data_IF_675682737356
#
_entry.id   IF_675682737356
#
_cell.length_a   1.000
_cell.length_b   1.000
_cell.length_c   1.000
_cell.angle_alpha   90.00
_cell.angle_beta   90.00
_cell.angle_gamma   90.00
#
_symmetry.space_group_name_H-M   'P 1'
#
loop_
_entity.id
_entity.type
_entity.pdbx_description
1 polymer ?
#
# COMPACT_ATOMS: atom_id res chain seq x y z
N UNK A 1 -44.40 -54.33 -22.59
CA UNK A 1 -43.49 -53.09 -23.14
C UNK A 1 -44.18 -51.90 -22.36
N UNK A 2 -43.19 -51.35 -21.41
CA UNK A 2 -43.10 -49.87 -21.33
C UNK A 2 -41.53 -49.47 -20.85
N UNK A 3 -40.46 -48.92 -21.62
CA UNK A 3 -39.11 -48.73 -20.81
C UNK A 3 -39.44 -47.14 -20.57
N UNK A 4 -39.44 -46.57 -19.51
CA UNK A 4 -39.48 -45.28 -19.16
C UNK A 4 -38.39 -45.01 -18.47
N UNK A 5 -37.31 -44.06 -19.38
CA UNK A 5 -36.49 -43.41 -18.69
C UNK A 5 -36.96 -42.28 -18.31
N UNK A 6 -35.73 -40.87 -17.75
CA UNK A 6 -35.10 -41.43 -16.80
C UNK A 6 -35.34 -40.12 -16.16
N UNK A 7 -34.15 -39.39 -14.89
CA UNK A 7 -33.78 -38.05 -14.26
C UNK A 7 -34.28 -37.62 -13.04
N UNK A 8 -33.16 -38.08 -12.25
CA UNK A 8 -32.95 -37.54 -10.74
C UNK A 8 -31.54 -37.01 -10.76
N UNK A 9 -31.09 -36.08 -11.00
CA UNK A 9 -29.50 -35.45 -10.49
C UNK A 9 -29.79 -34.86 -9.18
N UNK A 10 -28.81 -35.87 -8.12
CA UNK A 10 -28.76 -35.31 -7.16
C UNK A 10 -27.84 -33.61 -6.68
N UNK A 11 -28.35 -32.69 -6.63
CA UNK A 11 -27.38 -31.66 -6.11
C UNK A 11 -26.49 -32.12 -4.90
N UNK A 12 -24.96 -31.05 -5.67
CA UNK A 12 -23.66 -31.02 -5.08
C UNK A 12 -24.15 -29.79 -4.12
N UNK A 13 -24.03 -29.99 -2.81
CA UNK A 13 -24.09 -29.17 -1.64
C UNK A 13 -22.47 -28.17 -2.03
N UNK A 14 -22.81 -27.02 -2.41
CA UNK A 14 -22.05 -26.00 -2.14
C UNK A 14 -21.34 -25.71 -0.82
N UNK A 15 -19.83 -26.31 -0.30
CA UNK A 15 -19.29 -25.73 0.64
C UNK A 15 -18.98 -24.66 1.08
N UNK A 16 -19.57 -23.95 1.52
CA UNK A 16 -18.77 -22.20 1.66
C UNK A 16 -17.38 -22.49 2.24
N UNK A 17 -16.32 -21.51 1.80
CA UNK A 17 -14.95 -21.51 2.26
C UNK A 17 -15.05 -20.31 3.62
N UNK A 18 -14.79 -21.76 4.77
CA UNK A 18 -13.97 -20.90 5.79
C UNK A 18 -13.01 -20.08 5.79
N UNK A 19 -13.76 -18.55 6.47
CA UNK A 19 -13.28 -17.32 6.85
C UNK A 19 -11.66 -18.06 7.88
N UNK A 20 -10.64 -18.11 7.80
CA UNK A 20 -9.32 -18.14 8.43
C UNK A 20 -9.66 -17.18 9.35
N UNK A 21 -9.44 -17.60 10.45
CA UNK A 21 -9.44 -16.64 11.99
C UNK A 21 -7.78 -15.81 12.16
N UNK A 22 -7.91 -14.70 12.39
CA UNK A 22 -6.65 -13.87 12.45
C UNK A 22 -5.35 -14.81 13.09
N UNK A 23 -4.24 -14.73 12.31
CA UNK A 23 -3.28 -15.05 13.35
C UNK A 23 -2.49 -14.38 14.74
N UNK A 24 -2.51 -14.87 15.88
CA UNK A 24 -2.27 -14.72 17.22
C UNK A 24 -0.84 -13.72 17.18
N UNK A 25 -1.31 -12.37 17.41
CA UNK A 25 -0.02 -11.68 17.19
C UNK A 25 1.27 -11.99 18.47
N UNK A 26 2.28 -11.75 17.77
CA UNK A 26 3.34 -12.20 18.70
C UNK A 26 3.47 -10.56 19.92
N UNK A 27 3.83 -11.41 20.55
CA UNK A 27 4.47 -10.16 21.51
C UNK A 27 5.51 -8.80 21.36
N UNK A 28 5.84 -9.35 20.26
CA UNK A 28 7.06 -8.68 19.49
C UNK A 28 6.44 -7.67 18.67
N UNK A 29 5.44 -7.87 18.03
CA UNK A 29 4.67 -7.23 16.76
C UNK A 29 4.10 -6.11 17.21
N UNK A 30 4.99 -4.68 16.90
CA UNK A 30 4.05 -3.65 17.36
C UNK A 30 3.41 -2.91 16.07
N UNK A 31 2.63 -3.29 14.99
CA UNK A 31 2.14 -3.52 14.37
C UNK A 31 1.52 -4.56 13.85
N UNK A 32 0.10 -4.10 12.93
CA UNK A 32 -1.04 -5.18 11.96
C UNK A 32 -1.44 -4.81 11.09
N UNK A 33 -1.73 -5.45 10.01
CA UNK A 33 -3.00 -4.93 8.75
C UNK A 33 -3.93 -5.21 9.38
N UNK A 34 -4.76 -4.27 9.03
CA UNK A 34 -6.23 -4.36 8.86
C UNK A 34 -6.83 -4.24 7.96
N UNK A 35 -8.58 -3.93 7.41
CA UNK A 35 -8.92 -2.70 6.80
C UNK A 35 -8.82 -1.41 6.85
N UNK A 36 -8.45 -0.65 6.23
CA UNK A 36 -8.31 0.39 6.33
C UNK A 36 -9.76 1.32 6.06
N UNK A 37 -10.27 2.39 6.41
CA UNK A 37 -11.27 3.53 6.31
C UNK A 37 -10.73 4.20 4.67
N UNK A 38 -9.44 3.81 4.36
CA UNK A 38 -8.86 5.04 3.33
C UNK A 38 -8.93 4.41 1.99
N UNK A 39 -8.46 3.56 2.13
CA UNK A 39 -7.93 2.14 1.06
C UNK A 39 -7.47 0.99 1.57
N UNK A 40 -8.69 -0.18 0.82
CA UNK A 40 -8.08 -1.74 1.17
C UNK A 40 -7.57 -1.93 2.35
N UNK A 41 -6.18 -2.44 2.59
CA UNK A 41 -5.74 -2.56 3.59
C UNK A 41 -4.56 -1.63 4.36
N UNK A 42 -4.72 -1.60 5.71
CA UNK A 42 -3.98 -0.37 6.48
C UNK A 42 -3.15 -1.37 7.46
N UNK A 43 -1.68 -0.44 7.90
CA UNK A 43 -1.32 -0.65 9.08
C UNK A 43 -1.24 -0.11 9.67
N UNK A 44 -1.53 -0.64 11.75
CA UNK A 44 -2.34 -0.02 12.13
C UNK A 44 -1.01 -0.49 13.40
N UNK A 45 -0.42 0.47 14.27
CA UNK A 45 0.24 0.47 15.76
C UNK A 45 -0.65 -0.37 16.55
N UNK A 46 -0.57 -1.54 17.12
CA UNK A 46 -0.96 -2.34 18.25
C UNK A 46 -0.23 -1.56 19.91
N UNK A 47 0.86 -1.34 19.47
CA UNK A 47 1.81 -0.69 20.61
C UNK A 47 1.53 0.83 20.42
N UNK A 48 2.21 1.89 21.52
CA UNK A 48 2.31 3.23 21.57
C UNK A 48 3.97 3.09 20.74
N UNK A 49 4.36 3.98 19.96
CA UNK A 49 5.39 4.29 19.27
C UNK A 49 6.07 5.93 19.64
N UNK A 50 7.01 5.73 19.73
CA UNK A 50 7.54 7.05 20.09
C UNK A 50 8.03 7.57 19.05
N UNK A 51 8.02 8.83 18.89
CA UNK A 51 8.99 9.62 17.80
C UNK A 51 10.25 9.64 17.02
N UNK A 52 10.54 9.04 16.21
CA UNK A 52 11.80 9.05 15.06
C UNK A 52 12.14 7.41 15.28
N UNK A 53 11.16 6.68 15.74
CA UNK A 53 11.25 4.97 16.12
C UNK A 53 11.30 4.59 14.72
N UNK A 54 12.37 3.48 14.37
CA UNK A 54 12.16 2.57 13.29
C UNK A 54 11.17 1.93 13.48
N UNK A 55 10.06 1.61 12.91
CA UNK A 55 9.04 1.06 12.38
C UNK A 55 9.44 -0.31 12.03
N UNK A 56 9.27 -0.28 11.29
CA UNK A 56 9.70 -1.22 9.49
C UNK A 56 10.22 -0.93 8.70
N UNK A 57 11.48 -2.09 7.97
CA UNK A 57 11.98 -1.44 6.55
C UNK A 57 10.57 -2.34 5.88
N UNK A 58 10.75 -1.07 4.42
CA UNK A 58 9.69 -1.40 3.20
C UNK A 58 10.79 -2.22 2.38
N UNK A 59 10.04 -4.06 2.33
CA UNK A 59 10.60 -5.18 1.68
C UNK A 59 10.32 -5.37 0.18
N UNK A 60 10.71 -5.93 -0.52
CA UNK A 60 10.66 -6.59 -1.98
C UNK A 60 11.83 -6.46 -2.90
N UNK A 61 11.46 -7.28 -3.84
CA UNK A 61 12.86 -7.74 -5.10
C UNK A 61 13.26 -5.79 -5.63
N UNK A 62 14.32 -5.97 -5.22
CA UNK A 62 15.09 -4.97 -5.87
C UNK A 62 15.10 -5.06 -7.15
N UNK A 63 14.94 -3.86 -8.53
CA UNK A 63 14.61 -4.32 -9.71
C UNK A 63 14.89 -2.66 -10.38
N UNK A 64 15.48 -2.97 -11.86
CA UNK A 64 15.35 -2.23 -12.33
C UNK A 64 14.63 -0.92 -12.75
N UNK A 65 14.58 0.48 -13.33
CA UNK A 65 13.11 0.79 -13.97
C UNK A 65 12.36 0.20 -15.22
N UNK A 66 13.50 -0.32 -15.80
CA UNK A 66 13.32 -1.24 -17.05
C UNK A 66 12.07 -2.19 -16.42
N UNK A 67 12.76 -2.89 -15.53
CA UNK A 67 11.48 -4.12 -15.57
C UNK A 67 10.53 -3.42 -14.60
N UNK A 68 10.09 -3.14 -13.39
CA UNK A 68 8.94 -2.27 -13.26
C UNK A 68 8.09 -1.88 -13.92
N UNK A 69 8.90 -1.22 -15.23
CA UNK A 69 8.02 -1.10 -16.43
C UNK A 69 7.59 -1.60 -17.39
N UNK A 70 8.21 -3.09 -17.18
CA UNK A 70 7.67 -4.39 -17.87
C UNK A 70 6.87 -4.92 -16.51
N UNK A 71 7.06 -5.11 -16.06
CA UNK A 71 5.46 -5.54 -14.65
C UNK A 71 4.56 -4.78 -14.78
N UNK A 72 4.64 -3.34 -15.10
CA UNK A 72 3.29 -2.46 -14.78
C UNK A 72 2.81 -2.84 -16.19
N UNK A 73 1.21 -3.15 -15.80
CA UNK A 73 0.66 -2.51 -14.55
C UNK A 73 0.84 -4.40 -13.84
N UNK A 74 0.76 -4.03 -12.34
CA UNK A 74 0.79 -5.34 -11.34
C UNK A 74 -0.83 -6.02 -11.64
N UNK A 75 -1.87 -5.26 -11.59
CA UNK A 75 -3.48 -5.56 -12.23
C UNK A 75 -3.90 -4.87 -13.05
N UNK A 76 -4.03 -5.29 -14.04
CA UNK A 76 -5.00 -4.96 -15.40
C UNK A 76 -6.44 -3.68 -15.50
N UNK A 77 -6.56 -4.20 -13.93
CA UNK A 77 -8.46 -3.65 -13.37
C UNK A 77 -7.81 -2.35 -12.72
N UNK A 78 -6.39 -2.16 -11.88
CA UNK A 78 -6.54 -1.59 -11.50
C UNK A 78 -5.21 -1.06 -11.39
N UNK A 79 -4.86 -0.25 -12.75
CA UNK A 79 -3.40 -0.38 -13.11
C UNK A 79 -2.15 0.67 -12.07
N UNK A 80 -2.90 1.56 -11.66
CA UNK A 80 -2.40 3.00 -10.78
C UNK A 80 -2.10 2.18 -9.32
N UNK A 81 -2.83 1.04 -8.74
CA UNK A 81 -2.19 0.68 -7.70
C UNK A 81 -1.06 -0.03 -7.55
N UNK A 82 0.59 0.41 -7.17
CA UNK A 82 1.25 -0.46 -7.55
C UNK A 82 2.14 -0.15 -6.11
N UNK A 83 2.96 -1.72 -5.96
CA UNK A 83 3.91 -1.62 -4.65
C UNK A 83 5.50 -1.20 -4.77
N UNK A 84 5.56 -0.55 -6.14
CA UNK A 84 6.95 0.35 -6.36
C UNK A 84 6.85 1.35 -5.24
N UNK A 85 8.88 0.81 -4.64
CA UNK A 85 9.36 2.36 -4.33
C UNK A 85 10.94 3.19 -4.78
N UNK A 86 10.26 3.82 -5.17
CA UNK A 86 12.01 4.41 -6.51
C UNK A 86 12.79 4.90 -5.38
N UNK A 87 14.28 4.42 -5.58
CA UNK A 87 15.59 4.67 -4.96
C UNK A 87 15.68 5.37 -5.75
N UNK A 88 17.36 6.09 -4.65
CA UNK A 88 17.74 7.44 -5.37
C UNK A 88 18.90 7.37 -6.18
N UNK A 89 19.23 5.96 -6.43
CA UNK A 89 20.46 5.30 -7.16
C UNK A 89 19.54 4.82 -8.81
N UNK A 90 18.13 5.39 -9.06
CA UNK A 90 17.58 4.82 -9.69
C UNK A 90 16.92 3.72 -9.65
N UNK A 91 16.93 2.79 -8.65
CA UNK A 91 16.69 1.09 -8.87
C UNK A 91 15.07 1.45 -8.55
N UNK A 92 14.30 0.17 -8.14
CA UNK A 92 13.17 0.24 -7.63
C UNK A 92 13.15 -0.91 -6.49
N UNK A 93 12.20 -0.93 -5.37
CA UNK A 93 11.74 -1.78 -4.56
C UNK A 93 10.25 -2.16 -5.49
N UNK A 94 10.21 -3.51 -5.67
CA UNK A 94 8.90 -4.15 -6.31
C UNK A 94 8.59 -4.87 -5.40
N UNK A 95 7.61 -4.37 -3.60
CA UNK A 95 7.12 -5.27 -2.61
C UNK A 95 5.61 -6.39 -3.37
N UNK A 96 5.19 -6.05 -4.39
CA UNK A 96 4.35 -7.68 -4.95
C UNK A 96 5.37 -8.67 -4.41
N UNK A 97 6.22 -8.27 -4.96
CA UNK A 97 7.40 -9.46 -4.71
C UNK A 97 8.55 -9.52 -3.37
N UNK A 98 8.47 -10.84 -2.66
CA UNK A 98 9.38 -10.65 -1.63
C UNK A 98 8.86 -10.00 -0.45
N UNK A 99 7.26 -8.64 -0.82
CA UNK A 99 7.02 -7.89 0.46
C UNK A 99 6.72 -8.20 2.02
N UNK A 100 6.64 -6.94 2.53
CA UNK A 100 6.28 -7.52 4.04
C UNK A 100 5.18 -6.28 3.90
N UNK A 101 4.44 -6.54 5.94
CA UNK A 101 3.46 -5.80 5.80
C UNK A 101 3.97 -3.99 5.74
N UNK A 102 5.07 -3.30 5.14
CA UNK A 102 5.08 -1.93 4.72
C UNK A 102 4.29 -1.51 3.97
N UNK A 103 4.30 -2.45 2.63
CA UNK A 103 3.26 -2.29 1.40
C UNK A 103 2.19 -2.25 1.57
N UNK A 104 1.04 -2.36 2.73
CA UNK A 104 -0.01 -1.75 2.82
C UNK A 104 0.15 -0.53 3.70
N UNK A 105 1.02 0.60 4.23
CA UNK A 105 0.69 1.75 4.73
C UNK A 105 0.57 2.83 3.73
N UNK A 106 -0.76 3.36 3.78
CA UNK A 106 -1.15 4.10 3.14
C UNK A 106 -0.39 5.16 3.09
N UNK A 107 -1.20 5.99 2.45
CA UNK A 107 -0.78 7.59 1.88
C UNK A 107 -1.75 8.56 2.35
N UNK A 108 -1.01 9.84 3.15
CA UNK A 108 -1.90 10.53 3.89
C UNK A 108 -0.74 12.16 3.23
N UNK A 109 -1.40 13.46 3.62
CA UNK A 109 -1.37 14.01 3.31
C UNK A 109 -0.46 14.86 4.62
N UNK A 110 -0.98 14.59 6.02
CA UNK A 110 -0.65 14.76 7.18
C UNK A 110 -0.24 13.94 7.34
N UNK A 111 0.90 12.66 7.33
CA UNK A 111 1.45 11.77 8.08
C UNK A 111 1.41 12.07 9.23
N UNK A 112 1.90 10.54 9.81
CA UNK A 112 2.30 10.18 10.89
C UNK A 112 3.64 9.63 11.31
N UNK A 113 3.95 9.17 9.85
CA UNK A 113 5.74 8.35 9.62
C UNK A 113 6.30 9.09 8.45
N UNK A 114 7.44 8.91 8.26
CA UNK A 114 8.30 9.07 6.78
C UNK A 114 8.60 7.92 6.49
N UNK A 115 8.92 7.93 5.12
CA UNK A 115 9.88 6.59 4.68
C UNK A 115 11.37 7.66 4.78
N UNK A 116 12.48 6.93 5.17
CA UNK A 116 13.92 7.45 5.25
C UNK A 116 14.80 6.32 4.21
N UNK A 117 15.47 6.19 2.85
CA UNK A 117 16.32 5.56 2.27
C UNK A 117 17.67 5.56 3.50
N UNK A 118 18.18 4.39 3.46
CA UNK A 118 19.03 3.80 4.58
C UNK A 118 20.30 3.08 3.21
N UNK A 119 21.12 2.94 2.60
CA UNK A 119 22.15 2.29 1.81
C UNK A 119 21.34 1.45 0.82
N UNK A 120 20.60 2.42 0.57
CA UNK A 120 19.88 1.19 -0.46
C UNK A 120 18.70 0.97 0.05
N UNK A 121 17.98 0.87 1.12
CA UNK A 121 17.02 0.37 2.09
C UNK A 121 15.90 1.63 2.70
N UNK A 122 14.60 1.27 2.32
CA UNK A 122 13.89 2.15 2.63
C UNK A 122 13.21 1.45 4.10
N UNK A 123 13.39 2.51 5.20
CA UNK A 123 13.17 2.60 6.40
C UNK A 123 11.72 3.62 6.40
N UNK A 124 10.78 2.66 7.41
CA UNK A 124 9.23 3.81 7.89
C UNK A 124 9.62 3.86 9.49
N UNK A 125 9.87 5.63 9.42
CA UNK A 125 9.93 6.31 10.93
C UNK A 125 8.89 6.84 11.20
N UNK A 126 8.01 7.29 13.15
CA UNK A 126 7.47 7.75 13.20
C UNK A 126 7.79 9.09 13.61
N UNK A 127 7.17 10.19 12.48
CA UNK A 127 7.38 11.68 12.49
C UNK A 127 6.82 12.13 14.16
N UNK A 128 6.36 11.58 14.62
CA UNK A 128 5.38 11.95 16.02
C UNK A 128 5.02 10.77 17.14
N UNK A 129 4.86 10.48 18.21
CA UNK A 129 4.51 9.84 19.40
C UNK A 129 3.03 8.87 18.70
N UNK A 130 2.85 7.73 18.53
CA UNK A 130 1.36 7.03 17.86
C UNK A 130 1.10 6.34 18.78
N UNK A 131 0.18 6.48 19.24
CA UNK A 131 -1.05 5.47 20.12
C UNK A 131 -1.31 4.50 19.20
N UNK A 132 -1.66 3.45 20.41
CA UNK A 132 -2.05 2.20 19.71
C UNK A 132 -3.64 2.39 19.41
N UNK A 133 -3.46 1.35 18.43
CA UNK A 133 -4.69 1.89 17.27
C UNK A 133 -4.71 2.88 16.25
N UNK A 134 -3.63 3.58 16.06
CA UNK A 134 -3.59 4.51 15.04
C UNK A 134 -2.97 3.96 13.77
N UNK A 135 -3.48 3.97 12.54
CA UNK A 135 -2.89 3.64 11.50
C UNK A 135 -1.89 4.14 10.87
N UNK A 136 -1.06 3.64 10.38
CA UNK A 136 0.14 4.11 9.89
C UNK A 136 0.20 4.73 8.51
N UNK A 137 0.86 6.28 8.09
CA UNK A 137 0.09 6.82 6.84
C UNK A 137 2.25 7.49 6.94
N UNK A 138 2.14 7.78 5.83
CA UNK A 138 3.74 8.20 5.18
C UNK A 138 2.91 9.58 4.05
N UNK A 139 3.34 10.36 3.36
CA UNK A 139 3.22 11.08 2.03
C UNK A 139 4.03 10.08 1.15
N UNK A 140 3.09 9.69 -0.09
CA UNK A 140 3.97 8.85 -1.02
C UNK A 140 5.31 9.68 -2.10
N UNK A 141 4.76 10.67 -1.98
CA UNK A 141 5.47 11.55 -2.72
C UNK A 141 5.51 11.42 -4.84
N UNK A 142 4.17 10.74 -5.46
CA UNK A 142 4.11 10.44 -6.18
C UNK A 142 4.58 11.17 -7.62
N UNK A 143 5.76 10.93 -8.18
CA UNK A 143 6.32 11.75 -8.96
C UNK A 143 5.71 11.42 -9.94
N UNK A 144 5.32 12.24 -11.38
CA UNK A 144 4.66 11.87 -12.83
C UNK A 144 5.23 12.46 -13.42
N UNK A 145 5.74 12.26 -14.34
CA UNK A 145 6.78 12.68 -15.60
C UNK A 145 5.13 13.78 -15.80
N UNK A 146 5.52 15.39 -17.25
CA UNK A 146 4.63 15.79 -17.57
C UNK A 146 3.50 16.60 -16.89
N UNK A 147 2.01 16.99 -17.78
CA UNK A 147 1.46 18.07 -16.57
C UNK A 147 0.18 17.12 -15.90
N UNK A 148 0.09 17.74 -14.64
CA UNK A 148 -0.70 17.05 -13.75
C UNK A 148 -1.92 17.61 -14.02
N UNK A 149 -2.61 17.14 -15.53
CA UNK A 149 -3.83 17.24 -15.71
C UNK A 149 -5.26 16.95 -14.46
N UNK A 150 -6.36 17.43 -14.64
CA UNK A 150 -7.60 17.18 -13.58
C UNK A 150 -8.17 15.66 -13.51
N UNK A 151 -8.16 15.26 -14.75
CA UNK A 151 -8.18 13.74 -14.70
C UNK A 151 -6.88 12.74 -14.72
N UNK A 152 -5.96 13.49 -15.00
CA UNK A 152 -4.93 12.32 -13.91
C UNK A 152 -4.74 12.50 -12.41
N UNK A 153 -5.33 13.70 -11.64
CA UNK A 153 -5.41 14.39 -10.40
C UNK A 153 -6.32 13.78 -9.79
N UNK A 154 -7.82 12.93 -10.50
CA UNK A 154 -8.66 12.06 -10.44
C UNK A 154 -8.20 10.84 -10.44
N UNK A 155 -7.43 10.18 -11.30
CA UNK A 155 -6.82 9.18 -11.66
C UNK A 155 -5.84 8.24 -10.41
N UNK A 156 -5.74 9.71 -9.85
CA UNK A 156 -4.42 9.33 -8.26
C UNK A 156 -5.65 10.39 -7.12
N UNK A 157 -6.77 9.97 -7.20
CA UNK A 157 -7.20 11.18 -6.15
C UNK A 157 -6.76 10.37 -4.53
N UNK A 158 -6.44 11.53 -3.82
CA UNK A 158 -6.59 11.16 -2.09
C UNK A 158 -7.83 11.44 -1.33
N UNK A 159 -7.62 9.90 -0.79
CA UNK A 159 -8.83 10.20 0.04
C UNK A 159 -8.48 9.71 1.72
N UNK A 160 -7.18 10.26 2.05
CA UNK A 160 -6.74 10.68 3.21
C UNK A 160 -7.62 11.20 4.96
N UNK A 161 -8.67 11.82 4.18
CA UNK A 161 -9.42 12.64 5.20
C UNK A 161 -8.61 13.95 6.01
N UNK A 162 -7.43 14.17 5.76
CA UNK A 162 -6.62 15.51 6.61
C UNK A 162 -7.24 16.46 6.21
N UNK A 163 -7.33 17.63 7.12
CA UNK A 163 -7.76 18.95 7.03
C UNK A 163 -7.42 19.68 5.77
N UNK A 164 -6.29 19.43 5.52
CA UNK A 164 -5.23 20.17 4.48
C UNK A 164 -4.95 19.32 3.58
N UNK A 165 -5.88 18.30 2.83
CA UNK A 165 -6.08 17.39 2.06
C UNK A 165 -5.50 17.93 0.30
N UNK A 166 -4.32 17.52 0.09
CA UNK A 166 -3.87 18.26 -1.72
C UNK A 166 -5.34 17.55 -2.88
N UNK A 167 -6.05 16.69 -2.08
CA UNK A 167 -6.93 16.45 -3.26
C UNK A 167 -6.23 15.39 -3.75
N UNK A 168 -5.36 15.01 -3.89
CA UNK A 168 -4.24 13.97 -5.09
C UNK A 168 -3.14 13.06 -4.13
N UNK A 169 -2.74 11.99 -4.87
CA UNK A 169 -1.53 11.67 -3.94
C UNK A 169 -0.52 12.05 -4.70
N UNK A 170 -0.07 12.65 -5.76
CA UNK A 170 0.95 13.11 -6.93
C UNK A 170 1.27 14.21 -5.92
N UNK A 171 2.50 14.10 -5.84
CA UNK A 171 3.99 15.60 -5.61
C UNK A 171 3.19 17.01 -6.22
N UNK A 172 3.40 17.67 -4.88
CA UNK A 172 3.18 18.84 -6.10
C UNK A 172 4.17 19.13 -6.76
N UNK A 173 4.03 19.87 -7.96
CA UNK A 173 5.07 19.88 -9.17
C UNK A 173 6.07 21.08 -8.68
N UNK A 174 7.42 20.69 -8.96
CA UNK A 174 8.70 21.43 -8.31
C UNK A 174 8.65 22.41 -8.59
N UNK A 175 8.76 23.67 -7.64
CA UNK A 175 8.80 25.07 -8.47
C UNK A 175 10.13 25.09 -8.69
N UNK A 176 10.31 25.15 -10.26
CA UNK A 176 11.21 25.51 -11.18
C UNK A 176 12.07 26.60 -10.06
N UNK A 177 13.06 26.41 -9.64
CA UNK A 177 14.05 27.64 -9.44
C UNK A 177 14.39 28.66 -10.20
N UNK A 178 13.96 29.50 -10.98
CA UNK A 178 14.59 30.24 -12.37
C UNK A 178 15.78 30.60 -11.47
N UNK A 179 16.68 29.92 -12.26
CA UNK A 179 18.16 30.32 -12.31
C UNK A 179 18.67 31.48 -13.47
#
# INVERSE_FOLDING_TARGET
>A
MTRTSPDATPALAESSPATEAPAKLRRRDRIEVRESGVHGRGVYAVVAIARGKKIIEYKGEHITWKEALRRHPHDPSDPNHTFYFSLEDGSVIDAKFGGNRARWINHACKPNCEAREEDGRVFIHALRDIEPGEELFYDYGLVIEGRQTKALKEQFACRCGAKKCRGTMLAPPEKTKKK
#
